data_IF_778251435770
#
_entry.id   IF_778251435770
#
_cell.length_a   1.000
_cell.length_b   1.000
_cell.length_c   1.000
_cell.angle_alpha   90.00
_cell.angle_beta   90.00
_cell.angle_gamma   90.00
#
_symmetry.space_group_name_H-M   'P 1'
#
loop_
_entity.id
_entity.type
_entity.pdbx_description
1 polymer ?
2 polymer ?
3 polymer ?
4 non-polymer ?
5 non-polymer ?
6 non-polymer ?
7 water ?
#
loop_
_entity_poly.entity_id
_entity_poly.type
_entity_poly.pdbx_seq_one_letter_code
_entity_poly.pdbx_strand_id
1 'polydeoxyribonucleotide' '(DA)(DG)(DG)(DA)(DC)(DC)(DOC)' ?
2 'polydeoxyribonucleotide' '(DT)(DC)(DT)(MA7)(DG)(DG)(DG)(DT)(DC)(DC)(DT)' ?
#
# COMPACT_ATOMS: atom_id res chain seq x y z
N UNK C 26 6.17 -0.67 26.52
CA UNK C 26 4.72 -0.51 26.54
C UNK C 26 4.12 -1.13 25.29
N UNK C 27 3.04 -1.89 25.45
CA UNK C 27 2.43 -2.59 24.33
C UNK C 27 1.46 -1.67 23.58
N UNK C 28 1.26 -1.96 22.32
CA UNK C 28 0.41 -1.14 21.49
C UNK C 28 -0.73 -1.99 20.93
N UNK C 29 -1.78 -1.33 20.51
CA UNK C 29 -2.82 -1.96 19.69
C UNK C 29 -2.85 -1.23 18.35
N UNK C 30 -2.44 -1.93 17.31
CA UNK C 30 -2.36 -1.41 15.96
C UNK C 30 -3.39 -2.14 15.11
N UNK C 31 -3.94 -1.43 14.13
CA UNK C 31 -4.82 -2.04 13.16
C UNK C 31 -4.28 -1.79 11.76
N UNK C 32 -4.38 -2.81 10.91
CA UNK C 32 -4.03 -2.72 9.51
C UNK C 32 -5.30 -2.93 8.69
N UNK C 33 -5.71 -1.89 7.96
CA UNK C 33 -6.91 -1.94 7.12
C UNK C 33 -6.48 -2.10 5.67
N UNK C 34 -7.05 -3.08 4.97
CA UNK C 34 -6.58 -3.42 3.63
C UNK C 34 -7.77 -3.79 2.77
N UNK C 35 -8.04 -2.98 1.75
CA UNK C 35 -9.29 -3.11 1.00
C UNK C 35 -9.25 -4.27 0.02
N UNK C 36 -10.44 -4.82 -0.26
CA UNK C 36 -10.61 -5.85 -1.28
C UNK C 36 -10.38 -5.30 -2.70
N UNK C 37 -9.57 -6.04 -3.48
CA UNK C 37 -9.38 -5.79 -4.91
C UNK C 37 -9.68 -4.33 -5.29
N UNK C 38 -8.88 -3.42 -4.75
CA UNK C 38 -9.29 -2.01 -4.63
C UNK C 38 -9.69 -1.39 -5.97
N UNK C 39 -8.84 -1.51 -6.98
CA UNK C 39 -9.20 -0.90 -8.26
C UNK C 39 -10.47 -1.55 -8.81
N UNK C 40 -10.49 -2.88 -8.82
CA UNK C 40 -11.70 -3.58 -9.24
C UNK C 40 -12.90 -3.08 -8.46
N UNK C 41 -12.76 -2.97 -7.14
CA UNK C 41 -13.89 -2.53 -6.31
C UNK C 41 -14.36 -1.13 -6.71
N UNK C 42 -13.44 -0.23 -7.04
CA UNK C 42 -13.87 1.10 -7.45
C UNK C 42 -14.61 1.04 -8.78
N UNK C 43 -14.10 0.24 -9.71
CA UNK C 43 -14.77 0.10 -11.00
C UNK C 43 -16.15 -0.52 -10.86
N UNK C 44 -16.34 -1.42 -9.89
CA UNK C 44 -17.64 -2.05 -9.73
C UNK C 44 -18.64 -1.13 -9.05
N UNK C 45 -18.17 -0.11 -8.33
CA UNK C 45 -19.13 0.83 -7.80
C UNK C 45 -19.56 1.83 -8.87
N UNK C 46 -18.67 2.19 -9.80
CA UNK C 46 -19.06 3.07 -10.90
C UNK C 46 -20.17 2.44 -11.72
N UNK C 47 -19.86 1.34 -12.42
CA UNK C 47 -20.79 0.61 -13.25
C UNK C 47 -21.21 -0.69 -12.57
N UNK C 48 -22.32 -0.71 -11.85
CA UNK C 48 -22.77 -1.97 -11.23
C UNK C 48 -22.91 -3.12 -12.19
N UNK C 49 -23.07 -2.88 -13.50
CA UNK C 49 -23.21 -4.00 -14.44
C UNK C 49 -22.04 -4.97 -14.35
N UNK C 50 -20.94 -4.59 -13.69
CA UNK C 50 -19.78 -5.45 -13.56
C UNK C 50 -19.86 -6.37 -12.33
N UNK C 51 -20.69 -6.06 -11.34
CA UNK C 51 -20.95 -7.03 -10.29
C UNK C 51 -21.43 -8.34 -10.90
N UNK C 52 -21.09 -9.45 -10.27
CA UNK C 52 -21.52 -10.78 -10.69
C UNK C 52 -20.76 -11.26 -11.90
N UNK C 53 -19.95 -10.40 -12.53
CA UNK C 53 -19.07 -10.79 -13.61
C UNK C 53 -17.63 -10.78 -13.12
N UNK C 54 -16.83 -11.80 -13.48
CA UNK C 54 -15.41 -11.74 -13.15
C UNK C 54 -14.78 -10.55 -13.84
N UNK C 55 -13.95 -9.80 -13.09
CA UNK C 55 -13.51 -8.48 -13.51
C UNK C 55 -12.02 -8.27 -13.25
N UNK C 56 -11.31 -7.84 -14.28
CA UNK C 56 -9.91 -7.46 -14.14
C UNK C 56 -9.70 -6.02 -14.56
N UNK C 57 -8.80 -5.34 -13.87
CA UNK C 57 -8.44 -3.96 -14.21
C UNK C 57 -7.09 -4.02 -14.93
N UNK C 58 -7.10 -3.54 -16.16
CA UNK C 58 -5.98 -3.68 -17.07
C UNK C 58 -5.20 -2.37 -17.17
N UNK C 59 -3.88 -2.51 -17.28
CA UNK C 59 -2.97 -1.40 -17.51
C UNK C 59 -1.96 -1.91 -18.52
N UNK C 60 -2.01 -1.38 -19.74
CA UNK C 60 -1.15 -1.87 -20.82
C UNK C 60 -1.43 -3.36 -20.98
N UNK C 61 -0.44 -4.25 -20.92
CA UNK C 61 -0.62 -5.69 -21.10
C UNK C 61 -0.63 -6.43 -19.77
N UNK C 62 -1.13 -5.81 -18.70
CA UNK C 62 -1.07 -6.40 -17.36
C UNK C 62 -2.43 -6.30 -16.70
N UNK C 63 -2.92 -7.41 -16.15
CA UNK C 63 -4.10 -7.40 -15.29
C UNK C 63 -3.60 -7.16 -13.86
N UNK C 64 -3.68 -5.90 -13.43
CA UNK C 64 -3.03 -5.52 -12.18
C UNK C 64 -3.77 -6.11 -10.99
N UNK C 65 -5.10 -6.08 -11.03
CA UNK C 65 -5.91 -6.70 -9.99
C UNK C 65 -7.20 -7.19 -10.63
N UNK C 66 -7.89 -8.09 -9.92
CA UNK C 66 -9.19 -8.61 -10.35
C UNK C 66 -10.06 -8.82 -9.14
N UNK C 67 -11.38 -8.85 -9.38
CA UNK C 67 -12.35 -9.04 -8.31
C UNK C 67 -12.34 -10.51 -7.88
N UNK C 68 -13.00 -10.79 -6.76
CA UNK C 68 -12.88 -12.14 -6.22
C UNK C 68 -13.65 -13.13 -7.06
N UNK C 69 -14.73 -12.70 -7.71
CA UNK C 69 -15.38 -13.55 -8.70
C UNK C 69 -14.37 -14.06 -9.74
N UNK C 70 -13.45 -13.21 -10.15
CA UNK C 70 -12.44 -13.65 -11.11
C UNK C 70 -11.36 -14.51 -10.45
N UNK C 71 -11.03 -14.28 -9.19
CA UNK C 71 -9.99 -15.11 -8.59
C UNK C 71 -10.49 -16.53 -8.35
N UNK C 72 -11.81 -16.71 -8.26
CA UNK C 72 -12.37 -18.06 -8.22
C UNK C 72 -12.04 -18.82 -9.48
N UNK C 73 -12.13 -18.16 -10.63
CA UNK C 73 -11.82 -18.73 -11.94
C UNK C 73 -10.33 -18.92 -12.19
N UNK C 74 -9.46 -18.67 -11.21
CA UNK C 74 -8.03 -18.86 -11.40
C UNK C 74 -7.25 -17.63 -11.86
N UNK C 75 -7.91 -16.52 -12.19
CA UNK C 75 -7.19 -15.27 -12.46
C UNK C 75 -6.47 -14.81 -11.20
N UNK C 76 -5.22 -14.37 -11.36
CA UNK C 76 -4.42 -13.89 -10.24
C UNK C 76 -3.97 -12.45 -10.49
N UNK C 77 -3.67 -11.75 -9.40
CA UNK C 77 -3.18 -10.38 -9.50
C UNK C 77 -1.89 -10.34 -10.29
N UNK C 78 -1.83 -9.45 -11.27
CA UNK C 78 -0.60 -9.15 -11.98
C UNK C 78 -0.21 -10.17 -13.04
N UNK C 79 -1.16 -10.96 -13.57
CA UNK C 79 -0.84 -11.79 -14.71
C UNK C 79 -1.22 -11.06 -15.99
N UNK C 80 -0.47 -11.32 -17.05
CA UNK C 80 -0.68 -10.54 -18.27
C UNK C 80 -2.05 -10.86 -18.86
N UNK C 81 -2.46 -10.04 -19.82
CA UNK C 81 -3.82 -10.19 -20.35
C UNK C 81 -4.00 -11.55 -21.00
N UNK C 82 -3.01 -12.01 -21.77
CA UNK C 82 -3.13 -13.31 -22.43
C UNK C 82 -3.39 -14.42 -21.43
N UNK C 83 -2.46 -14.61 -20.48
CA UNK C 83 -2.62 -15.64 -19.46
C UNK C 83 -4.00 -15.58 -18.82
N UNK C 84 -4.56 -14.37 -18.67
CA UNK C 84 -5.81 -14.21 -17.96
C UNK C 84 -7.02 -14.58 -18.82
N UNK C 85 -7.00 -14.20 -20.10
CA UNK C 85 -8.08 -14.61 -20.98
C UNK C 85 -8.00 -16.11 -21.27
N UNK C 86 -6.78 -16.65 -21.36
CA UNK C 86 -6.62 -18.09 -21.54
C UNK C 86 -7.17 -18.85 -20.33
N UNK C 87 -6.91 -18.37 -19.12
CA UNK C 87 -7.45 -18.99 -17.92
C UNK C 87 -8.94 -18.68 -17.76
N UNK C 88 -9.37 -17.48 -18.16
CA UNK C 88 -10.76 -17.06 -18.06
C UNK C 88 -11.10 -16.30 -19.33
N UNK C 89 -11.61 -17.00 -20.35
CA UNK C 89 -11.94 -16.32 -21.61
C UNK C 89 -13.08 -15.33 -21.50
N UNK C 90 -13.97 -15.45 -20.51
CA UNK C 90 -15.09 -14.51 -20.38
C UNK C 90 -14.78 -13.35 -19.43
N UNK C 91 -13.55 -13.26 -18.94
CA UNK C 91 -13.14 -12.16 -18.08
C UNK C 91 -13.41 -10.80 -18.72
N UNK C 92 -13.98 -9.89 -17.95
CA UNK C 92 -14.20 -8.51 -18.36
C UNK C 92 -13.00 -7.65 -17.95
N UNK C 93 -12.45 -6.89 -18.89
CA UNK C 93 -11.30 -6.02 -18.66
C UNK C 93 -11.75 -4.57 -18.74
N UNK C 94 -11.32 -3.76 -17.77
CA UNK C 94 -11.53 -2.30 -17.76
C UNK C 94 -10.17 -1.65 -17.66
N UNK C 95 -10.07 -0.41 -18.15
CA UNK C 95 -8.78 0.24 -18.16
C UNK C 95 -8.54 0.97 -16.84
N UNK C 96 -7.40 0.67 -16.21
CA UNK C 96 -7.03 1.34 -14.99
C UNK C 96 -5.73 2.11 -15.08
N UNK C 97 -5.46 2.73 -16.24
CA UNK C 97 -4.23 3.49 -16.40
C UNK C 97 -4.31 4.86 -15.75
N UNK C 98 -5.49 5.37 -15.56
CA UNK C 98 -5.70 6.67 -14.96
C UNK C 98 -6.12 6.43 -13.50
N UNK C 99 -5.27 6.82 -12.57
CA UNK C 99 -5.47 6.53 -11.16
C UNK C 99 -6.34 7.55 -10.48
N UNK C 100 -6.93 8.49 -11.22
CA UNK C 100 -7.58 9.63 -10.57
C UNK C 100 -8.70 9.18 -9.64
N UNK C 101 -9.52 8.24 -10.10
CA UNK C 101 -10.66 7.78 -9.30
C UNK C 101 -10.19 6.97 -8.09
N UNK C 102 -9.24 6.06 -8.29
CA UNK C 102 -8.73 5.30 -7.17
C UNK C 102 -8.05 6.22 -6.16
N UNK C 103 -7.33 7.22 -6.65
CA UNK C 103 -6.66 8.16 -5.74
C UNK C 103 -7.69 8.97 -4.94
N UNK C 104 -8.77 9.42 -5.58
CA UNK C 104 -9.76 10.15 -4.81
C UNK C 104 -10.32 9.28 -3.69
N UNK C 105 -10.60 8.02 -4.00
CA UNK C 105 -11.20 7.12 -3.01
C UNK C 105 -10.18 6.75 -1.92
N UNK C 106 -8.95 6.49 -2.33
CA UNK C 106 -7.90 6.21 -1.36
C UNK C 106 -7.85 7.25 -0.25
N UNK C 107 -8.04 8.54 -0.58
CA UNK C 107 -7.95 9.55 0.47
C UNK C 107 -9.26 9.74 1.22
N UNK C 108 -10.40 9.41 0.62
CA UNK C 108 -11.61 9.38 1.43
C UNK C 108 -11.47 8.34 2.52
N UNK C 109 -10.93 7.16 2.17
CA UNK C 109 -10.74 6.10 3.17
C UNK C 109 -9.85 6.59 4.30
N UNK C 110 -8.69 7.19 3.95
CA UNK C 110 -7.76 7.62 4.99
C UNK C 110 -8.40 8.69 5.85
N UNK C 111 -9.10 9.63 5.23
CA UNK C 111 -9.67 10.73 6.00
C UNK C 111 -10.72 10.21 6.94
N UNK C 112 -11.47 9.20 6.53
CA UNK C 112 -12.44 8.57 7.43
C UNK C 112 -11.71 7.95 8.63
N UNK C 113 -10.68 7.16 8.36
CA UNK C 113 -9.93 6.55 9.45
C UNK C 113 -9.32 7.61 10.37
N UNK C 114 -8.88 8.74 9.81
CA UNK C 114 -8.35 9.81 10.66
C UNK C 114 -9.38 10.34 11.65
N UNK C 115 -10.68 10.12 11.42
CA UNK C 115 -11.69 10.54 12.37
C UNK C 115 -11.56 9.76 13.67
N UNK C 116 -11.25 8.48 13.57
CA UNK C 116 -11.09 7.61 14.73
C UNK C 116 -9.87 8.02 15.55
N UNK C 117 -8.70 8.03 14.92
CA UNK C 117 -7.49 8.49 15.55
C UNK C 117 -6.72 9.26 14.49
N UNK C 118 -6.19 10.44 14.83
CA UNK C 118 -5.58 11.33 13.81
C UNK C 118 -4.35 10.76 13.12
N UNK C 119 -3.63 9.86 13.78
CA UNK C 119 -2.32 9.41 13.32
C UNK C 119 -2.54 8.17 12.45
N UNK C 120 -2.64 8.37 11.14
CA UNK C 120 -2.93 7.27 10.22
C UNK C 120 -1.82 7.21 9.20
N UNK C 121 -1.30 6.00 8.97
CA UNK C 121 -0.18 5.77 8.07
C UNK C 121 -0.68 5.10 6.79
N UNK C 122 -0.49 5.74 5.66
CA UNK C 122 -0.82 5.09 4.40
C UNK C 122 0.30 4.16 4.00
N UNK C 123 -0.06 3.13 3.25
CA UNK C 123 0.90 2.26 2.58
C UNK C 123 0.26 1.90 1.24
N UNK C 124 0.76 2.45 0.15
CA UNK C 124 0.02 2.31 -1.09
C UNK C 124 -1.33 3.01 -1.01
N UNK C 125 -2.19 2.67 -1.98
CA UNK C 125 -3.48 3.34 -2.09
C UNK C 125 -4.59 2.68 -1.26
N UNK C 126 -4.45 1.43 -0.80
CA UNK C 126 -5.57 0.84 -0.10
C UNK C 126 -5.21 0.20 1.23
N UNK C 127 -4.10 0.63 1.87
CA UNK C 127 -3.78 0.13 3.21
C UNK C 127 -3.50 1.30 4.16
N UNK C 128 -3.95 1.15 5.40
CA UNK C 128 -3.71 2.15 6.43
C UNK C 128 -3.37 1.45 7.75
N UNK C 129 -2.36 1.97 8.44
CA UNK C 129 -2.14 1.61 9.84
C UNK C 129 -2.71 2.69 10.72
N UNK C 130 -3.36 2.28 11.81
CA UNK C 130 -3.87 3.22 12.79
C UNK C 130 -3.47 2.69 14.15
N UNK C 131 -2.83 3.54 14.96
CA UNK C 131 -2.43 3.17 16.30
C UNK C 131 -3.63 3.43 17.18
N UNK C 132 -4.30 2.35 17.56
CA UNK C 132 -5.52 2.34 18.36
C UNK C 132 -5.24 2.41 19.85
N UNK C 133 -3.97 2.50 20.25
CA UNK C 133 -3.63 2.28 21.66
C UNK C 133 -4.38 3.25 22.56
N UNK C 134 -4.16 4.56 22.39
CA UNK C 134 -4.84 5.54 23.24
C UNK C 134 -6.34 5.33 23.22
N UNK C 135 -6.91 5.10 22.04
CA UNK C 135 -8.35 4.85 21.96
C UNK C 135 -8.76 3.66 22.82
N UNK C 136 -8.01 2.57 22.73
CA UNK C 136 -8.35 1.36 23.50
C UNK C 136 -8.33 1.64 24.99
N UNK C 137 -7.30 2.33 25.47
CA UNK C 137 -7.27 2.59 26.91
C UNK C 137 -8.44 3.48 27.32
N UNK C 138 -8.74 4.50 26.53
CA UNK C 138 -9.87 5.37 26.85
C UNK C 138 -11.16 4.59 27.02
N UNK C 139 -11.43 3.62 26.14
CA UNK C 139 -12.66 2.86 26.27
C UNK C 139 -12.66 1.97 27.50
N UNK C 140 -11.50 1.45 27.89
CA UNK C 140 -11.47 0.63 29.10
C UNK C 140 -11.68 1.48 30.34
N UNK C 141 -11.11 2.69 30.37
CA UNK C 141 -11.36 3.59 31.49
C UNK C 141 -12.85 3.89 31.66
N UNK C 142 -13.67 3.61 30.66
CA UNK C 142 -15.09 3.94 30.70
C UNK C 142 -15.98 2.74 31.00
N UNK C 143 -15.40 1.57 31.23
CA UNK C 143 -16.15 0.34 31.43
C UNK C 143 -16.23 0.00 32.91
N UNK C 144 -17.43 -0.41 33.37
CA UNK C 144 -17.63 -0.89 34.73
C UNK C 144 -17.12 -2.33 34.85
N UNK C 145 -16.82 -2.74 36.08
CA UNK C 145 -16.20 -4.05 36.31
C UNK C 145 -17.04 -5.16 35.70
N UNK C 146 -18.34 -5.20 36.05
CA UNK C 146 -19.22 -6.19 35.43
C UNK C 146 -19.17 -6.11 33.91
N UNK C 147 -19.17 -4.88 33.37
CA UNK C 147 -19.08 -4.70 31.93
C UNK C 147 -17.80 -5.29 31.35
N UNK C 148 -16.75 -5.44 32.16
CA UNK C 148 -15.44 -5.82 31.65
C UNK C 148 -15.33 -7.32 31.35
N UNK C 149 -16.26 -8.13 31.86
CA UNK C 149 -16.26 -9.56 31.58
C UNK C 149 -17.14 -9.92 30.39
N UNK C 150 -17.94 -8.97 29.90
CA UNK C 150 -18.73 -9.18 28.70
C UNK C 150 -18.00 -8.78 27.43
N UNK C 151 -16.75 -8.29 27.55
CA UNK C 151 -15.96 -7.94 26.38
C UNK C 151 -15.85 -9.15 25.45
N UNK C 152 -16.23 -8.96 24.20
CA UNK C 152 -16.25 -10.03 23.22
C UNK C 152 -15.40 -9.62 22.04
N UNK C 153 -14.81 -10.63 21.37
CA UNK C 153 -14.09 -10.33 20.13
C UNK C 153 -15.07 -9.96 19.02
N UNK C 154 -14.56 -9.25 18.02
CA UNK C 154 -15.28 -8.97 16.80
C UNK C 154 -14.51 -9.60 15.63
N UNK C 155 -15.13 -10.56 14.96
CA UNK C 155 -14.45 -11.28 13.89
C UNK C 155 -13.61 -12.49 14.31
N UNK C 156 -12.59 -12.83 13.53
CA UNK C 156 -11.78 -14.01 13.77
C UNK C 156 -10.67 -13.76 14.79
N UNK C 157 -10.38 -14.81 15.55
CA UNK C 157 -9.20 -14.87 16.39
C UNK C 157 -8.19 -15.75 15.69
N UNK C 158 -6.99 -15.22 15.41
CA UNK C 158 -6.02 -16.00 14.63
C UNK C 158 -5.72 -17.31 15.33
N UNK C 159 -5.64 -18.39 14.52
CA UNK C 159 -5.33 -19.73 15.01
C UNK C 159 -6.37 -20.23 16.00
N UNK C 160 -7.56 -19.61 16.04
CA UNK C 160 -8.63 -20.08 16.89
C UNK C 160 -8.20 -20.13 18.35
N UNK C 161 -7.32 -19.22 18.73
CA UNK C 161 -6.73 -19.27 20.05
C UNK C 161 -7.75 -18.88 21.10
N UNK C 162 -7.61 -19.47 22.26
CA UNK C 162 -8.52 -19.20 23.36
C UNK C 162 -8.23 -17.84 23.96
N UNK C 163 -9.29 -17.13 24.26
CA UNK C 163 -9.25 -15.82 24.89
C UNK C 163 -9.23 -15.99 26.40
N UNK C 164 -8.40 -15.23 27.06
CA UNK C 164 -8.36 -15.23 28.51
C UNK C 164 -8.76 -13.82 28.94
N UNK C 165 -10.00 -13.67 29.42
CA UNK C 165 -10.50 -12.34 29.73
C UNK C 165 -9.78 -11.71 30.90
N UNK C 166 -8.95 -12.44 31.62
CA UNK C 166 -8.17 -11.84 32.69
C UNK C 166 -6.84 -11.34 32.19
N UNK C 167 -6.50 -11.66 30.95
CA UNK C 167 -5.26 -11.16 30.37
C UNK C 167 -5.48 -9.75 29.87
N UNK C 168 -4.80 -8.78 30.47
CA UNK C 168 -5.03 -7.41 30.06
C UNK C 168 -4.74 -7.22 28.57
N UNK C 169 -3.74 -7.94 28.03
CA UNK C 169 -3.40 -7.78 26.61
C UNK C 169 -4.51 -8.31 25.72
N UNK C 170 -5.15 -9.40 26.12
CA UNK C 170 -6.26 -9.94 25.35
C UNK C 170 -7.42 -8.96 25.34
N UNK C 171 -7.75 -8.38 26.50
CA UNK C 171 -8.85 -7.43 26.58
C UNK C 171 -8.58 -6.24 25.67
N UNK C 172 -7.33 -5.74 25.71
CA UNK C 172 -6.98 -4.56 24.90
C UNK C 172 -7.07 -4.89 23.42
N UNK C 173 -6.65 -6.10 23.03
CA UNK C 173 -6.70 -6.47 21.62
C UNK C 173 -8.14 -6.81 21.19
N UNK C 174 -9.00 -7.24 22.12
CA UNK C 174 -10.38 -7.45 21.71
C UNK C 174 -11.07 -6.12 21.47
N UNK C 175 -10.85 -5.13 22.34
CA UNK C 175 -11.35 -3.79 22.08
C UNK C 175 -10.81 -3.28 20.75
N UNK C 176 -9.49 -3.47 20.53
CA UNK C 176 -8.92 -3.17 19.23
C UNK C 176 -9.72 -3.78 18.09
N UNK C 177 -10.25 -4.99 18.30
CA UNK C 177 -11.00 -5.64 17.22
C UNK C 177 -12.36 -5.02 17.07
N UNK C 178 -12.95 -4.55 18.19
CA UNK C 178 -14.24 -3.86 18.12
C UNK C 178 -14.11 -2.56 17.36
N UNK C 179 -13.06 -1.79 17.64
CA UNK C 179 -12.86 -0.56 16.89
C UNK C 179 -12.65 -0.89 15.42
N UNK C 180 -11.92 -1.97 15.14
CA UNK C 180 -11.72 -2.35 13.75
C UNK C 180 -13.04 -2.60 13.06
N UNK C 181 -13.93 -3.36 13.69
CA UNK C 181 -15.23 -3.62 13.09
C UNK C 181 -15.96 -2.30 12.76
N UNK C 182 -15.93 -1.35 13.70
CA UNK C 182 -16.59 -0.06 13.51
C UNK C 182 -16.05 0.66 12.28
N UNK C 183 -14.72 0.83 12.20
CA UNK C 183 -14.04 1.29 11.00
C UNK C 183 -14.57 0.60 9.74
N UNK C 184 -14.53 -0.73 9.71
CA UNK C 184 -14.98 -1.40 8.50
C UNK C 184 -16.45 -1.10 8.23
N UNK C 185 -17.23 -0.94 9.30
CA UNK C 185 -18.64 -0.66 9.12
C UNK C 185 -18.86 0.75 8.61
N UNK C 186 -18.02 1.69 9.06
CA UNK C 186 -18.07 3.06 8.53
C UNK C 186 -17.67 3.12 7.06
N UNK C 187 -16.62 2.40 6.67
CA UNK C 187 -16.19 2.45 5.28
C UNK C 187 -17.23 1.83 4.35
N UNK C 188 -17.98 0.85 4.83
CA UNK C 188 -19.06 0.36 3.97
C UNK C 188 -20.23 1.34 3.98
N UNK C 189 -20.55 1.88 5.16
CA UNK C 189 -21.72 2.75 5.27
C UNK C 189 -21.49 4.11 4.62
N UNK C 190 -20.28 4.67 4.73
CA UNK C 190 -20.10 6.01 4.20
C UNK C 190 -19.47 6.05 2.81
N UNK C 191 -18.63 5.08 2.44
CA UNK C 191 -18.03 5.07 1.11
C UNK C 191 -18.36 3.83 0.31
N UNK C 192 -19.16 2.91 0.86
CA UNK C 192 -19.56 1.73 0.12
C UNK C 192 -18.44 0.77 -0.21
N UNK C 193 -17.41 0.72 0.64
CA UNK C 193 -16.21 -0.08 0.39
C UNK C 193 -16.07 -1.18 1.42
N UNK C 194 -15.77 -2.39 0.96
CA UNK C 194 -15.42 -3.49 1.85
C UNK C 194 -13.91 -3.73 1.86
N UNK C 195 -13.39 -4.15 3.01
CA UNK C 195 -11.99 -4.50 3.17
C UNK C 195 -11.75 -5.34 4.41
N UNK C 196 -10.52 -5.78 4.57
CA UNK C 196 -10.10 -6.52 5.75
C UNK C 196 -9.33 -5.65 6.74
N UNK C 197 -9.23 -6.14 7.97
CA UNK C 197 -8.46 -5.47 9.01
C UNK C 197 -7.74 -6.54 9.83
N UNK C 198 -6.60 -6.16 10.36
CA UNK C 198 -5.87 -7.01 11.28
C UNK C 198 -5.52 -6.22 12.52
N UNK C 199 -5.71 -6.81 13.69
CA UNK C 199 -5.38 -6.15 14.95
C UNK C 199 -4.26 -6.94 15.58
N UNK C 200 -3.21 -6.24 15.99
CA UNK C 200 -2.04 -6.90 16.55
C UNK C 200 -1.26 -5.88 17.36
N UNK C 201 -0.08 -6.28 17.81
CA UNK C 201 0.63 -5.46 18.78
C UNK C 201 1.68 -4.54 18.14
N UNK C 202 2.09 -4.83 16.91
CA UNK C 202 2.96 -3.96 16.13
C UNK C 202 2.48 -3.95 14.68
N UNK C 203 3.06 -3.04 13.89
CA UNK C 203 2.63 -2.88 12.49
C UNK C 203 2.81 -4.17 11.70
N UNK C 204 3.98 -4.81 11.83
CA UNK C 204 4.25 -6.02 11.08
C UNK C 204 3.19 -7.10 11.33
N UNK C 205 2.90 -7.37 12.59
CA UNK C 205 1.93 -8.40 12.92
C UNK C 205 0.52 -8.03 12.44
N UNK C 206 0.13 -6.77 12.61
CA UNK C 206 -1.15 -6.29 12.08
C UNK C 206 -1.25 -6.58 10.59
N UNK C 207 -0.20 -6.30 9.82
CA UNK C 207 -0.32 -6.47 8.38
C UNK C 207 -0.23 -7.93 7.97
N UNK C 208 0.48 -8.77 8.73
CA UNK C 208 0.50 -10.18 8.38
C UNK C 208 -0.83 -10.83 8.73
N UNK C 209 -1.46 -10.40 9.82
CA UNK C 209 -2.71 -11.05 10.19
C UNK C 209 -3.91 -10.50 9.43
N UNK C 210 -3.82 -9.30 8.88
CA UNK C 210 -4.97 -8.76 8.16
C UNK C 210 -5.31 -9.61 6.97
N UNK C 211 -4.33 -10.37 6.45
CA UNK C 211 -4.57 -11.19 5.28
C UNK C 211 -5.06 -12.60 5.55
N UNK C 212 -5.25 -13.00 6.80
CA UNK C 212 -5.50 -14.41 7.07
C UNK C 212 -6.88 -14.82 6.53
N UNK C 213 -7.85 -13.91 6.55
CA UNK C 213 -9.20 -14.20 6.06
C UNK C 213 -9.62 -13.13 5.07
N UNK C 214 -9.75 -13.52 3.81
CA UNK C 214 -10.15 -12.63 2.74
C UNK C 214 -11.27 -13.25 1.92
N UNK C 215 -12.15 -12.41 1.36
CA UNK C 215 -12.16 -10.95 1.52
C UNK C 215 -13.08 -10.48 2.63
N UNK C 216 -13.07 -9.17 2.90
CA UNK C 216 -14.09 -8.53 3.74
C UNK C 216 -14.26 -9.25 5.08
N UNK C 217 -13.15 -9.51 5.76
CA UNK C 217 -13.22 -10.03 7.12
C UNK C 217 -12.08 -9.44 7.92
N UNK C 218 -12.08 -9.69 9.23
CA UNK C 218 -10.99 -9.22 10.08
C UNK C 218 -10.55 -10.30 11.06
N UNK C 219 -9.29 -10.18 11.51
CA UNK C 219 -8.60 -11.17 12.33
C UNK C 219 -7.78 -10.42 13.36
N UNK C 220 -7.78 -10.95 14.59
CA UNK C 220 -7.01 -10.40 15.72
C UNK C 220 -5.97 -11.41 16.16
N UNK C 221 -4.77 -10.93 16.48
CA UNK C 221 -3.66 -11.81 16.84
C UNK C 221 -3.35 -11.61 18.31
N UNK C 222 -3.64 -12.64 19.12
CA UNK C 222 -3.19 -12.61 20.51
C UNK C 222 -1.72 -13.02 20.58
N UNK C 223 -1.01 -12.54 21.58
CA UNK C 223 0.46 -12.73 21.61
C UNK C 223 0.91 -14.19 21.51
N UNK C 224 0.24 -15.10 22.23
CA UNK C 224 0.62 -16.51 22.21
C UNK C 224 0.80 -17.04 20.81
N UNK C 225 0.11 -16.46 19.83
CA UNK C 225 0.07 -17.02 18.48
C UNK C 225 1.02 -16.32 17.52
N UNK C 226 1.84 -15.41 18.04
CA UNK C 226 2.72 -14.65 17.16
C UNK C 226 3.67 -15.57 16.40
N UNK C 227 4.29 -16.50 17.10
CA UNK C 227 5.22 -17.39 16.41
C UNK C 227 4.51 -18.27 15.39
N UNK C 228 3.30 -18.76 15.73
CA UNK C 228 2.55 -19.53 14.76
C UNK C 228 2.37 -18.74 13.48
N UNK C 229 1.95 -17.48 13.61
CA UNK C 229 1.72 -16.66 12.44
C UNK C 229 3.01 -16.46 11.64
N UNK C 230 4.10 -16.10 12.32
CA UNK C 230 5.37 -15.85 11.62
C UNK C 230 5.83 -17.12 10.92
N UNK C 231 5.73 -18.26 11.58
CA UNK C 231 6.17 -19.48 10.92
C UNK C 231 5.19 -19.99 9.88
N UNK C 232 3.95 -19.45 9.85
CA UNK C 232 3.04 -19.82 8.79
C UNK C 232 3.57 -19.40 7.42
N UNK C 233 4.53 -18.47 7.37
CA UNK C 233 5.07 -18.03 6.10
C UNK C 233 5.92 -19.13 5.48
N UNK C 234 6.00 -19.11 4.15
CA UNK C 234 6.75 -20.15 3.45
C UNK C 234 8.05 -19.65 2.84
N UNK C 235 8.32 -18.35 2.93
CA UNK C 235 9.65 -17.84 2.58
C UNK C 235 9.78 -16.39 3.00
N UNK C 236 11.03 -15.99 3.25
CA UNK C 236 11.36 -14.66 3.76
C UNK C 236 10.87 -13.54 2.85
N UNK C 237 10.78 -13.77 1.53
CA UNK C 237 10.20 -12.76 0.67
C UNK C 237 8.85 -12.27 1.20
N UNK C 238 8.11 -13.13 1.91
CA UNK C 238 6.77 -12.74 2.35
C UNK C 238 6.78 -11.77 3.53
N UNK C 239 7.93 -11.51 4.13
CA UNK C 239 8.05 -10.57 5.24
C UNK C 239 8.15 -9.15 4.70
N UNK C 240 7.18 -8.28 5.00
CA UNK C 240 7.32 -6.87 4.62
C UNK C 240 8.62 -6.30 5.15
N UNK C 241 9.40 -5.69 4.26
CA UNK C 241 10.74 -5.23 4.55
C UNK C 241 11.82 -5.98 3.80
N UNK C 242 11.50 -7.15 3.28
CA UNK C 242 12.43 -8.01 2.57
C UNK C 242 11.90 -8.13 1.15
N UNK C 243 12.64 -7.59 0.18
CA UNK C 243 12.20 -7.52 -1.21
C UNK C 243 12.96 -8.47 -2.13
N UNK C 244 13.01 -8.10 -3.42
CA UNK C 244 13.69 -8.96 -4.39
C UNK C 244 15.19 -8.98 -4.14
N UNK C 245 15.77 -7.84 -3.76
CA UNK C 245 17.21 -7.79 -3.55
C UNK C 245 17.62 -8.56 -2.30
N UNK C 246 17.05 -8.21 -1.14
CA UNK C 246 17.49 -8.87 0.09
C UNK C 246 17.16 -10.36 0.06
N UNK C 247 15.98 -10.72 -0.43
CA UNK C 247 15.64 -12.14 -0.60
C UNK C 247 16.73 -12.87 -1.37
N UNK C 248 16.97 -12.46 -2.62
CA UNK C 248 18.00 -13.10 -3.42
C UNK C 248 19.34 -13.13 -2.69
N UNK C 249 19.68 -12.03 -2.01
CA UNK C 249 20.92 -12.03 -1.24
C UNK C 249 20.88 -13.11 -0.18
N UNK C 250 19.78 -13.19 0.58
CA UNK C 250 19.69 -14.15 1.68
C UNK C 250 19.75 -15.59 1.19
N UNK C 251 19.16 -15.87 0.02
CA UNK C 251 19.23 -17.23 -0.52
C UNK C 251 20.67 -17.67 -0.74
N UNK C 252 21.52 -16.76 -1.24
CA UNK C 252 22.93 -17.05 -1.45
C UNK C 252 23.61 -17.51 -0.17
N UNK C 253 23.06 -17.18 1.00
CA UNK C 253 23.58 -17.67 2.26
C UNK C 253 22.80 -18.88 2.78
N UNK C 254 21.99 -19.52 1.95
CA UNK C 254 21.21 -20.66 2.40
C UNK C 254 20.20 -20.34 3.48
N UNK C 255 19.64 -19.13 3.45
CA UNK C 255 18.52 -18.76 4.30
C UNK C 255 17.27 -18.81 3.43
N UNK C 256 16.37 -19.73 3.72
CA UNK C 256 15.15 -19.87 2.93
C UNK C 256 13.88 -19.83 3.74
N UNK C 257 13.91 -20.19 5.01
CA UNK C 257 12.74 -20.16 5.85
C UNK C 257 12.86 -19.05 6.88
N UNK C 258 11.72 -18.67 7.45
CA UNK C 258 11.75 -17.71 8.54
C UNK C 258 12.64 -18.20 9.66
N UNK C 259 12.64 -19.51 9.93
CA UNK C 259 13.47 -19.99 11.04
C UNK C 259 14.95 -19.94 10.69
N UNK C 260 15.30 -20.18 9.42
CA UNK C 260 16.68 -19.96 8.96
C UNK C 260 17.16 -18.57 9.37
N UNK C 261 16.43 -17.54 8.93
CA UNK C 261 16.77 -16.16 9.31
C UNK C 261 16.75 -15.98 10.82
N UNK C 262 15.79 -16.62 11.50
CA UNK C 262 15.73 -16.50 12.96
C UNK C 262 17.00 -17.01 13.61
N UNK C 263 17.49 -18.17 13.16
CA UNK C 263 18.64 -18.81 13.76
C UNK C 263 19.96 -18.42 13.10
N UNK C 264 19.93 -17.71 11.98
CA UNK C 264 21.19 -17.36 11.32
C UNK C 264 22.05 -16.49 12.23
N UNK C 265 23.34 -16.45 11.92
CA UNK C 265 24.29 -15.78 12.82
C UNK C 265 24.21 -14.27 12.66
N UNK C 266 23.99 -13.53 13.74
CA UNK C 266 23.92 -12.07 13.61
C UNK C 266 25.12 -11.48 12.90
N UNK C 267 26.33 -11.73 13.41
CA UNK C 267 27.53 -11.15 12.85
C UNK C 267 27.59 -11.35 11.34
N UNK C 268 27.43 -12.59 10.88
CA UNK C 268 27.55 -12.87 9.45
C UNK C 268 26.52 -12.06 8.68
N UNK C 269 25.35 -11.83 9.27
CA UNK C 269 24.28 -11.15 8.57
C UNK C 269 24.57 -9.66 8.39
N UNK C 270 25.14 -9.03 9.43
CA UNK C 270 25.56 -7.64 9.32
C UNK C 270 26.57 -7.47 8.18
N UNK C 271 27.52 -8.40 8.04
CA UNK C 271 28.59 -8.21 7.08
C UNK C 271 28.07 -8.23 5.64
N UNK C 272 27.04 -9.02 5.35
CA UNK C 272 26.54 -9.10 3.99
C UNK C 272 25.49 -8.04 3.69
N UNK C 273 24.90 -7.43 4.71
CA UNK C 273 23.79 -6.52 4.53
C UNK C 273 23.96 -5.20 5.27
N UNK C 274 24.98 -5.09 6.11
CA UNK C 274 25.18 -3.89 6.89
C UNK C 274 24.37 -3.98 8.15
N UNK C 275 24.89 -3.45 9.25
CA UNK C 275 24.21 -3.59 10.54
C UNK C 275 22.74 -3.17 10.43
N UNK C 276 22.45 -2.20 9.56
CA UNK C 276 21.08 -1.73 9.43
C UNK C 276 20.17 -2.87 9.00
N UNK C 277 20.17 -3.13 7.70
CA UNK C 277 19.29 -4.15 7.13
C UNK C 277 19.36 -5.43 7.96
N UNK C 278 20.55 -5.78 8.46
CA UNK C 278 20.68 -7.03 9.21
C UNK C 278 19.79 -7.04 10.43
N UNK C 279 19.97 -6.09 11.35
CA UNK C 279 19.27 -6.19 12.61
C UNK C 279 17.76 -6.02 12.46
N UNK C 280 17.34 -5.07 11.61
CA UNK C 280 15.90 -4.88 11.44
C UNK C 280 15.24 -6.14 10.92
N UNK C 281 15.80 -6.74 9.86
CA UNK C 281 15.09 -7.89 9.30
C UNK C 281 15.21 -9.09 10.23
N UNK C 282 16.30 -9.21 10.99
CA UNK C 282 16.35 -10.35 11.90
C UNK C 282 15.29 -10.21 12.99
N UNK C 283 15.09 -9.00 13.52
CA UNK C 283 14.00 -8.78 14.47
C UNK C 283 12.66 -9.09 13.83
N UNK C 284 12.47 -8.65 12.58
CA UNK C 284 11.25 -8.98 11.87
C UNK C 284 11.01 -10.48 11.88
N UNK C 285 12.04 -11.27 11.58
CA UNK C 285 11.86 -12.72 11.50
C UNK C 285 11.28 -13.27 12.78
N UNK C 286 11.42 -12.57 13.92
CA UNK C 286 10.82 -12.98 15.18
C UNK C 286 9.45 -12.36 15.45
N UNK C 287 8.90 -11.60 14.50
CA UNK C 287 7.64 -10.92 14.76
C UNK C 287 7.75 -9.61 15.51
N UNK C 288 8.96 -9.13 15.77
CA UNK C 288 9.21 -7.97 16.61
C UNK C 288 9.39 -6.75 15.73
N UNK C 289 8.66 -5.67 16.03
CA UNK C 289 8.63 -4.51 15.14
C UNK C 289 8.26 -3.29 15.95
N UNK C 290 9.28 -2.48 16.29
CA UNK C 290 9.03 -1.32 17.14
C UNK C 290 8.68 -0.04 16.35
N UNK C 291 8.72 -0.09 15.02
CA UNK C 291 8.48 1.11 14.22
C UNK C 291 7.12 1.72 14.57
N UNK C 292 7.04 3.04 14.68
CA UNK C 292 5.77 3.69 15.01
C UNK C 292 4.91 3.93 13.78
N UNK C 293 3.61 4.07 14.04
CA UNK C 293 2.67 4.50 13.02
C UNK C 293 2.87 5.99 12.83
N UNK C 294 3.38 6.38 11.65
CA UNK C 294 3.64 7.76 11.27
C UNK C 294 2.42 8.36 10.59
N UNK C 295 2.15 9.64 10.86
CA UNK C 295 1.07 10.37 10.18
C UNK C 295 1.47 10.65 8.74
N UNK C 296 0.72 10.09 7.78
CA UNK C 296 1.08 10.26 6.38
C UNK C 296 0.82 11.68 5.91
N UNK C 297 -0.34 12.25 6.29
CA UNK C 297 -0.70 13.59 5.88
C UNK C 297 -0.74 13.76 4.37
N UNK C 298 -0.53 14.97 3.88
CA UNK C 298 -0.61 15.20 2.46
C UNK C 298 0.53 14.51 1.74
N UNK C 299 0.34 14.19 0.48
CA UNK C 299 1.41 13.53 -0.31
C UNK C 299 2.71 14.30 -0.28
N UNK C 300 3.82 13.55 -0.38
CA UNK C 300 5.12 14.14 -0.52
C UNK C 300 5.51 14.36 -1.98
N UNK C 301 4.72 13.88 -2.93
CA UNK C 301 5.07 14.06 -4.34
C UNK C 301 3.86 13.75 -5.21
N UNK C 302 3.85 14.40 -6.37
CA UNK C 302 2.84 14.18 -7.41
C UNK C 302 3.57 13.76 -8.68
N UNK C 303 3.10 12.70 -9.32
CA UNK C 303 3.74 12.21 -10.54
C UNK C 303 2.71 11.55 -11.44
N UNK C 304 2.99 11.58 -12.74
CA UNK C 304 2.33 10.73 -13.71
C UNK C 304 3.38 10.15 -14.62
N UNK C 305 3.04 9.05 -15.28
CA UNK C 305 3.98 8.43 -16.19
C UNK C 305 3.24 7.72 -17.29
N UNK C 306 4.01 7.28 -18.29
CA UNK C 306 3.48 6.53 -19.42
C UNK C 306 4.57 5.62 -19.94
N UNK C 307 4.20 4.39 -20.27
CA UNK C 307 5.10 3.47 -20.95
C UNK C 307 4.57 3.20 -22.35
N UNK C 308 5.47 2.78 -23.24
CA UNK C 308 5.12 2.56 -24.64
C UNK C 308 6.09 1.56 -25.25
N UNK C 309 5.81 1.18 -26.50
CA UNK C 309 6.72 0.29 -27.23
C UNK C 309 8.06 0.96 -27.47
N UNK C 310 8.05 2.18 -28.04
CA UNK C 310 9.24 2.98 -28.23
C UNK C 310 8.82 4.43 -28.52
N UNK C 311 9.75 5.36 -28.28
CA UNK C 311 9.56 6.78 -28.58
C UNK C 311 10.90 7.44 -28.90
N UNK C 312 11.39 7.30 -30.12
CA UNK C 312 12.59 8.01 -30.54
C UNK C 312 12.27 9.29 -31.33
N UNK C 313 11.03 9.76 -31.29
CA UNK C 313 10.67 11.07 -31.84
C UNK C 313 10.75 12.10 -30.72
N UNK C 314 11.97 12.61 -30.51
CA UNK C 314 12.20 13.55 -29.41
C UNK C 314 11.33 14.79 -29.52
N UNK C 315 10.82 15.09 -30.72
CA UNK C 315 9.76 16.08 -30.84
C UNK C 315 8.43 15.49 -30.38
N UNK C 316 8.23 14.19 -30.58
CA UNK C 316 7.02 13.53 -30.07
C UNK C 316 7.10 13.34 -28.56
N UNK C 317 8.28 12.97 -28.04
CA UNK C 317 8.48 12.95 -26.60
C UNK C 317 8.02 14.27 -25.97
N UNK C 318 8.31 15.40 -26.63
CA UNK C 318 7.86 16.69 -26.13
C UNK C 318 6.33 16.75 -26.03
N UNK C 319 5.63 16.08 -26.95
CA UNK C 319 4.17 16.05 -26.86
C UNK C 319 3.71 15.25 -25.66
N UNK C 320 4.27 14.05 -25.48
CA UNK C 320 3.91 13.20 -24.34
C UNK C 320 4.13 13.95 -23.03
N UNK C 321 5.30 14.59 -22.91
CA UNK C 321 5.65 15.37 -21.72
C UNK C 321 4.64 16.49 -21.49
N UNK C 322 4.15 17.10 -22.57
CA UNK C 322 3.15 18.14 -22.41
C UNK C 322 1.86 17.56 -21.84
N UNK C 323 1.50 16.33 -22.25
CA UNK C 323 0.28 15.71 -21.76
C UNK C 323 0.40 15.34 -20.28
N UNK C 324 1.48 14.64 -19.91
CA UNK C 324 1.75 14.36 -18.50
C UNK C 324 1.66 15.65 -17.68
N UNK C 325 2.43 16.66 -18.07
CA UNK C 325 2.49 17.89 -17.29
C UNK C 325 1.12 18.56 -17.16
N UNK C 326 0.27 18.42 -18.18
CA UNK C 326 -1.03 19.07 -18.16
C UNK C 326 -1.85 18.63 -16.96
N UNK C 327 -2.08 17.32 -16.82
CA UNK C 327 -2.87 16.81 -15.70
C UNK C 327 -2.22 17.17 -14.37
N UNK C 328 -0.90 16.96 -14.26
CA UNK C 328 -0.25 17.25 -12.98
C UNK C 328 -0.53 18.67 -12.52
N UNK C 329 -0.57 19.62 -13.46
CA UNK C 329 -0.87 21.00 -13.10
C UNK C 329 -2.23 21.09 -12.40
N UNK C 330 -3.26 20.49 -12.99
CA UNK C 330 -4.58 20.48 -12.36
C UNK C 330 -4.54 19.84 -10.98
N UNK C 331 -3.83 18.70 -10.86
CA UNK C 331 -3.77 18.01 -9.58
C UNK C 331 -3.05 18.84 -8.53
N UNK C 332 -1.83 19.29 -8.83
CA UNK C 332 -1.04 20.01 -7.83
C UNK C 332 -1.73 21.31 -7.45
N UNK C 333 -2.28 22.02 -8.43
CA UNK C 333 -3.08 23.20 -8.14
C UNK C 333 -4.15 22.89 -7.09
N UNK C 334 -4.98 21.87 -7.35
CA UNK C 334 -6.08 21.55 -6.44
C UNK C 334 -5.59 21.38 -5.00
N UNK C 335 -4.41 20.78 -4.81
CA UNK C 335 -3.91 20.48 -3.46
C UNK C 335 -3.75 21.75 -2.62
N UNK C 336 -3.40 22.88 -3.25
CA UNK C 336 -3.21 24.12 -2.52
C UNK C 336 -1.82 24.35 -1.95
N UNK C 337 -0.87 23.46 -2.22
CA UNK C 337 0.52 23.67 -1.89
C UNK C 337 1.31 23.77 -3.18
N UNK C 338 2.55 24.27 -3.07
CA UNK C 338 3.31 24.53 -4.28
C UNK C 338 4.58 23.69 -4.31
N UNK C 339 4.88 23.04 -5.43
CA UNK C 339 6.15 22.31 -5.55
C UNK C 339 7.31 23.24 -5.91
N UNK C 340 8.43 23.03 -5.23
CA UNK C 340 9.63 23.81 -5.48
C UNK C 340 10.72 23.00 -6.16
N UNK C 341 10.40 21.81 -6.65
CA UNK C 341 11.31 21.03 -7.48
C UNK C 341 10.50 20.24 -8.49
N UNK C 342 11.08 20.01 -9.67
CA UNK C 342 10.47 19.18 -10.70
C UNK C 342 11.50 18.14 -11.12
N UNK C 343 11.02 17.00 -11.59
CA UNK C 343 11.90 15.90 -12.01
C UNK C 343 11.32 15.24 -13.26
N UNK C 344 12.21 14.83 -14.15
CA UNK C 344 11.87 14.04 -15.32
C UNK C 344 12.60 12.70 -15.24
N UNK C 345 11.90 11.63 -15.63
CA UNK C 345 12.41 10.26 -15.54
C UNK C 345 12.19 9.59 -16.88
N UNK C 346 13.12 8.71 -17.27
CA UNK C 346 13.05 8.00 -18.55
C UNK C 346 13.58 6.59 -18.35
N UNK C 347 13.33 5.73 -19.35
CA UNK C 347 13.85 4.36 -19.38
C UNK C 347 14.38 4.07 -20.77
N UNK C 348 15.60 3.54 -20.86
CA UNK C 348 16.25 3.33 -22.14
C UNK C 348 15.82 1.99 -22.74
N UNK C 349 15.94 1.90 -24.07
CA UNK C 349 15.53 0.70 -24.80
C UNK C 349 16.25 -0.54 -24.29
N UNK C 350 15.49 -1.64 -24.19
CA UNK C 350 15.99 -2.92 -23.67
C UNK C 350 16.81 -2.78 -22.38
N UNK C 356 16.72 0.10 -14.30
CA UNK C 356 17.43 0.78 -15.37
C UNK C 356 16.77 2.08 -15.82
N UNK C 357 16.38 2.89 -14.84
CA UNK C 357 15.79 4.20 -15.10
C UNK C 357 16.80 5.30 -14.81
N UNK C 358 16.54 6.49 -15.37
CA UNK C 358 17.36 7.67 -15.15
C UNK C 358 16.46 8.85 -14.82
N UNK C 359 17.00 9.81 -14.06
CA UNK C 359 16.25 11.00 -13.66
C UNK C 359 17.17 12.22 -13.67
N UNK C 360 16.57 13.39 -13.88
CA UNK C 360 17.24 14.68 -13.80
C UNK C 360 16.27 15.68 -13.20
N UNK C 361 16.69 16.39 -12.15
CA UNK C 361 15.82 17.39 -11.53
C UNK C 361 16.49 18.76 -11.48
N UNK C 362 15.70 19.73 -11.06
CA UNK C 362 16.15 21.11 -10.90
C UNK C 362 15.10 21.84 -10.05
N UNK C 363 15.46 22.95 -9.42
CA UNK C 363 14.44 23.74 -8.72
C UNK C 363 13.50 24.38 -9.72
N UNK C 364 12.40 24.89 -9.21
CA UNK C 364 11.33 25.49 -10.00
C UNK C 364 11.45 27.01 -9.88
N UNK C 365 11.62 27.74 -10.97
CA UNK C 365 11.81 29.20 -10.85
C UNK C 365 10.71 29.84 -10.02
N UNK C 366 11.12 30.78 -9.16
CA UNK C 366 10.20 31.30 -8.14
C UNK C 366 8.95 31.90 -8.76
N UNK C 367 9.11 32.78 -9.75
CA UNK C 367 7.94 33.41 -10.34
C UNK C 367 7.05 32.38 -11.02
N UNK C 368 7.63 31.27 -11.51
CA UNK C 368 6.85 30.21 -12.15
C UNK C 368 5.95 29.54 -11.13
N UNK C 369 6.41 29.44 -9.88
CA UNK C 369 5.60 28.91 -8.80
C UNK C 369 4.31 29.70 -8.62
N UNK C 370 4.28 30.95 -9.09
CA UNK C 370 3.09 31.79 -8.95
C UNK C 370 1.88 31.28 -9.71
N UNK C 371 1.45 30.04 -9.44
CA UNK C 371 0.21 29.53 -10.03
C UNK C 371 -0.08 28.08 -9.61
N UNK C 378 -0.36 30.94 -18.34
CA UNK C 378 0.34 29.94 -19.14
C UNK C 378 1.64 29.54 -18.46
N UNK C 379 1.54 28.54 -17.59
CA UNK C 379 2.74 28.00 -16.94
C UNK C 379 3.32 26.82 -17.70
N UNK C 380 2.60 26.29 -18.68
CA UNK C 380 3.05 25.13 -19.44
C UNK C 380 4.35 25.41 -20.18
N UNK C 381 4.27 26.26 -21.20
CA UNK C 381 5.36 26.67 -22.08
C UNK C 381 6.64 26.92 -21.29
N UNK C 382 6.58 27.61 -20.15
CA UNK C 382 7.78 27.68 -19.28
C UNK C 382 8.27 26.31 -18.87
N UNK C 383 7.39 25.51 -18.24
CA UNK C 383 7.78 24.21 -17.74
C UNK C 383 8.30 23.31 -18.86
N UNK C 384 7.76 23.46 -20.07
CA UNK C 384 8.13 22.53 -21.15
C UNK C 384 9.56 22.76 -21.57
N UNK C 385 10.01 24.02 -21.58
CA UNK C 385 11.42 24.28 -21.90
C UNK C 385 12.32 23.70 -20.82
N UNK C 386 11.94 23.85 -19.55
CA UNK C 386 12.69 23.27 -18.44
C UNK C 386 12.83 21.76 -18.64
N UNK C 387 11.69 21.08 -18.76
CA UNK C 387 11.72 19.62 -18.82
C UNK C 387 12.50 19.14 -20.04
N UNK C 388 12.33 19.80 -21.18
CA UNK C 388 13.04 19.40 -22.38
C UNK C 388 14.55 19.57 -22.22
N UNK C 389 14.98 20.73 -21.69
CA UNK C 389 16.40 20.90 -21.41
C UNK C 389 16.90 19.76 -20.52
N UNK C 390 16.12 19.44 -19.48
CA UNK C 390 16.38 18.24 -18.67
C UNK C 390 16.32 16.98 -19.52
N UNK C 391 15.38 16.93 -20.45
CA UNK C 391 15.34 15.82 -21.41
C UNK C 391 16.67 15.69 -22.13
N UNK C 392 17.11 16.77 -22.80
CA UNK C 392 18.29 16.68 -23.67
C UNK C 392 19.56 16.50 -22.86
N UNK C 393 19.64 17.06 -21.65
CA UNK C 393 20.81 16.79 -20.84
C UNK C 393 20.94 15.31 -20.51
N UNK C 394 19.84 14.57 -20.61
CA UNK C 394 19.86 13.14 -20.31
C UNK C 394 20.00 12.27 -21.55
N UNK C 395 19.52 12.74 -22.71
CA UNK C 395 19.51 11.95 -23.91
C UNK C 395 20.00 12.79 -25.10
N UNK C 396 20.71 12.12 -26.03
CA UNK C 396 21.35 12.78 -27.17
C UNK C 396 20.40 12.80 -28.36
N UNK C 397 19.82 13.98 -28.65
CA UNK C 397 18.89 14.15 -29.77
C UNK C 397 19.60 14.01 -31.11
N UNK C 403 13.85 4.47 -25.28
CA UNK C 403 12.67 5.34 -25.28
C UNK C 403 11.38 4.61 -24.86
N UNK C 404 11.40 3.91 -23.73
CA UNK C 404 10.31 3.02 -23.34
C UNK C 404 9.48 3.52 -22.17
N UNK C 405 9.69 4.76 -21.70
CA UNK C 405 8.93 5.31 -20.58
C UNK C 405 9.26 6.78 -20.40
N UNK C 406 8.27 7.54 -19.92
CA UNK C 406 8.42 8.96 -19.63
C UNK C 406 7.56 9.31 -18.43
N UNK C 407 8.14 10.03 -17.47
CA UNK C 407 7.47 10.34 -16.21
C UNK C 407 7.87 11.74 -15.75
N UNK C 408 6.91 12.48 -15.19
CA UNK C 408 7.15 13.79 -14.61
C UNK C 408 6.71 13.76 -13.15
N UNK C 409 7.58 14.26 -12.27
CA UNK C 409 7.33 14.28 -10.84
C UNK C 409 7.42 15.70 -10.30
N UNK C 410 6.49 16.06 -9.42
CA UNK C 410 6.53 17.30 -8.67
C UNK C 410 6.74 17.00 -7.20
N UNK C 411 7.84 17.47 -6.63
CA UNK C 411 8.14 17.21 -5.23
C UNK C 411 8.59 18.52 -4.59
N UNK C 412 9.00 18.43 -3.32
CA UNK C 412 9.41 19.60 -2.54
C UNK C 412 8.23 20.55 -2.35
N UNK C 413 7.13 20.02 -1.83
CA UNK C 413 5.90 20.78 -1.67
C UNK C 413 5.95 21.65 -0.41
N UNK C 414 5.25 22.79 -0.48
CA UNK C 414 5.22 23.74 0.63
C UNK C 414 3.91 24.52 0.71
#
# INVERSE_FOLDING_TARGET
MELADVGAAASSQGVHDQVLPTPNASSRVIVHVDLDCFYAQVEMISNPELKDKPLGVQQKYLVVTCNYEARKLGVKKLMNVRDAKEKCPQLVLVNGEDLTRYREMSYKVTELLEEFSPVVERLGFDENFVDLTEMVEKRLQQLQSDELSAVTVSGHVYNNQSINLLDVLHIRLLVGSQIAAEMREAMYNQLGLTGCAGVASNKLLAKLVSGVFKPNQQTVLLPESCQHLIHSLNHIKEIPGIGYKTAKCLEALGINSVRDLQTFSPKILEKELGISVAQRIQKLSFGEDNSPVILSGPPQSFSEEDSFKKCSSEVEAKNKIEELLASLLNRVCQDGRKPHTVRLIIRRYSSEKHYGRESRQCPIPSHVIQKLGTGNYDVMTPMVDILMKLFRNMVNVKMPFHLTLLSVCFCNLKALNTAK
#
